data_IF_244994610703
#
_entry.id   IF_244994610703
#
_cell.length_a   1.000
_cell.length_b   1.000
_cell.length_c   1.000
_cell.angle_alpha   90.00
_cell.angle_beta   90.00
_cell.angle_gamma   90.00
#
_symmetry.space_group_name_H-M   'P 1'
#
loop_
_entity.id
_entity.type
_entity.pdbx_description
1 polymer ?
#
# COMPACT_ATOMS: atom_id res chain seq x y z
N UNK A 1 -17.43 -22.94 5.21
CA UNK A 1 -18.09 -21.68 5.84
C UNK A 1 -17.51 -21.61 7.13
N UNK A 2 -17.03 -20.11 7.45
CA UNK A 2 -16.11 -19.98 8.85
C UNK A 2 -17.21 -19.07 9.37
N UNK A 3 -17.09 -19.70 10.58
CA UNK A 3 -18.42 -18.49 11.91
C UNK A 3 -17.36 -17.89 12.99
N UNK A 4 -17.47 -16.92 13.48
CA UNK A 4 -17.12 -16.16 14.26
C UNK A 4 -17.81 -16.22 15.98
N UNK A 5 -17.22 -16.38 17.06
CA UNK A 5 -18.44 -15.98 18.03
C UNK A 5 -17.38 -15.35 19.12
N UNK A 6 -18.30 -14.23 19.86
CA UNK A 6 -17.70 -13.11 20.70
C UNK A 6 -18.50 -14.35 22.25
N UNK A 7 -17.10 -14.29 23.03
CA UNK A 7 -17.03 -14.49 24.67
C UNK A 7 -16.34 -13.72 25.43
N UNK A 8 -17.09 -13.27 26.59
CA UNK A 8 -16.83 -12.60 28.27
C UNK A 8 -16.71 -13.40 29.21
N UNK A 9 -16.92 -14.53 28.79
CA UNK A 9 -16.54 -15.35 30.54
C UNK A 9 -15.95 -16.95 29.68
N UNK A 10 -15.73 -17.20 30.90
CA UNK A 10 -14.84 -19.56 30.63
C UNK A 10 -16.46 -20.33 30.42
N UNK A 11 -17.72 -19.32 31.31
CA UNK A 11 -18.45 -20.63 31.27
C UNK A 11 -19.52 -20.12 29.52
N UNK A 12 -19.66 -18.75 29.00
CA UNK A 12 -19.83 -18.67 27.59
C UNK A 12 -19.16 -19.19 26.65
N UNK A 13 -17.87 -19.13 26.77
CA UNK A 13 -16.39 -19.91 25.92
C UNK A 13 -16.96 -21.49 25.54
N UNK A 14 -17.37 -21.74 26.77
CA UNK A 14 -17.72 -23.50 26.83
C UNK A 14 -19.19 -24.20 26.00
N UNK A 15 -19.86 -23.43 26.45
CA UNK A 15 -21.49 -23.56 25.95
C UNK A 15 -21.31 -22.93 24.71
N UNK A 16 -20.47 -22.15 23.99
CA UNK A 16 -20.27 -21.90 22.12
C UNK A 16 -19.44 -22.77 21.57
N UNK A 17 -19.01 -23.43 22.47
CA UNK A 17 -17.96 -24.71 21.97
C UNK A 17 -19.10 -26.00 21.46
N UNK A 18 -19.82 -26.34 23.27
CA UNK A 18 -20.59 -27.10 22.91
C UNK A 18 -21.75 -27.04 21.73
N UNK A 19 -22.58 -25.83 21.79
CA UNK A 19 -23.04 -25.62 20.94
C UNK A 19 -23.05 -25.74 19.08
N UNK A 20 -21.48 -25.67 19.49
CA UNK A 20 -21.08 -25.52 17.86
C UNK A 20 -20.01 -26.90 17.76
N UNK A 21 -20.32 -28.14 18.52
CA UNK A 21 -19.35 -29.36 18.68
C UNK A 21 -19.45 -30.14 17.09
N UNK A 22 -20.71 -29.88 15.84
CA UNK A 22 -20.41 -29.95 14.59
C UNK A 22 -19.18 -29.23 13.88
N UNK A 23 -18.97 -28.42 14.40
CA UNK A 23 -17.78 -27.31 13.41
C UNK A 23 -16.31 -27.50 14.58
N UNK A 24 -15.70 -27.25 13.57
CA UNK A 24 -14.09 -27.88 14.15
C UNK A 24 -13.82 -26.19 14.03
N UNK A 25 -13.44 -25.75 15.60
CA UNK A 25 -12.53 -25.39 16.41
C UNK A 25 -11.26 -24.88 15.27
N UNK A 26 -11.22 -23.54 14.80
CA UNK A 26 -9.97 -23.09 13.97
C UNK A 26 -8.94 -22.64 14.73
N UNK A 27 -9.16 -21.62 15.58
CA UNK A 27 -8.87 -20.66 16.18
C UNK A 27 -9.49 -19.80 17.02
N UNK A 28 -8.80 -19.85 18.06
CA UNK A 28 -9.13 -18.66 19.15
C UNK A 28 -8.19 -17.70 19.65
N UNK A 29 -8.80 -16.07 19.11
CA UNK A 29 -8.08 -14.31 19.50
C UNK A 29 -8.76 -13.78 20.71
N UNK A 30 -7.60 -13.82 21.97
CA UNK A 30 -7.79 -12.95 22.54
C UNK A 30 -7.25 -12.17 22.71
N UNK A 31 -8.08 -10.53 21.99
CA UNK A 31 -7.47 -8.87 21.70
C UNK A 31 -7.77 -8.13 22.28
N UNK A 32 -7.41 -6.75 22.05
CA UNK A 32 -7.84 -5.71 22.83
C UNK A 32 -9.75 -5.31 22.52
N UNK A 33 -10.22 -6.17 21.77
CA UNK A 33 -11.54 -5.75 21.62
C UNK A 33 -12.44 -6.70 21.78
N UNK A 34 -11.96 -7.76 22.37
CA UNK A 34 -12.67 -9.28 22.58
C UNK A 34 -11.99 -10.44 22.51
N UNK A 35 -12.49 -11.57 23.08
CA UNK A 35 -12.40 -12.41 22.95
C UNK A 35 -13.13 -13.40 22.26
N UNK A 36 -12.96 -14.37 21.12
CA UNK A 36 -13.56 -14.71 19.94
C UNK A 36 -12.88 -16.24 19.56
N UNK A 37 -14.23 -16.98 19.03
CA UNK A 37 -14.00 -18.27 18.59
C UNK A 37 -14.20 -18.47 17.34
N UNK A 38 -13.00 -18.66 16.43
CA UNK A 38 -13.72 -19.14 15.07
C UNK A 38 -13.40 -20.85 14.65
N UNK A 39 -15.03 -20.88 14.37
CA UNK A 39 -15.54 -22.48 13.97
C UNK A 39 -14.84 -22.68 12.37
N UNK A 40 -15.20 -23.79 12.04
CA UNK A 40 -15.33 -23.95 10.08
C UNK A 40 -15.88 -25.36 10.08
N UNK A 41 -16.24 -25.69 8.71
CA UNK A 41 -16.63 -26.99 8.44
C UNK A 41 -15.44 -27.68 8.21
N UNK A 42 -14.54 -27.03 7.65
CA UNK A 42 -12.76 -27.92 7.34
C UNK A 42 -11.52 -26.74 7.57
N UNK A 43 -11.09 -27.58 7.90
CA UNK A 43 -9.37 -27.10 8.57
C UNK A 43 -8.71 -26.07 7.27
N UNK A 44 -8.53 -25.24 7.64
CA UNK A 44 -7.77 -23.95 6.60
C UNK A 44 -6.75 -25.05 6.18
N UNK A 45 -6.70 -24.82 4.67
CA UNK A 45 -5.60 -25.57 3.95
C UNK A 45 -4.19 -24.52 4.62
N UNK A 46 -3.60 -24.32 5.36
CA UNK A 46 -2.19 -23.76 5.87
C UNK A 46 -1.36 -24.13 4.12
N UNK A 47 -1.30 -23.62 3.18
CA UNK A 47 -0.33 -23.03 2.12
C UNK A 47 1.24 -23.22 3.01
N UNK A 48 1.90 -24.35 3.61
CA UNK A 48 3.37 -24.28 3.60
C UNK A 48 4.01 -24.53 2.44
N UNK A 49 4.46 -22.99 1.92
CA UNK A 49 5.59 -23.41 1.13
C UNK A 49 7.22 -23.80 1.91
N UNK A 50 6.89 -25.40 1.05
CA UNK A 50 8.49 -26.01 1.61
C UNK A 50 8.84 -25.47 1.00
N UNK A 51 8.95 -24.85 0.01
CA UNK A 51 10.08 -24.83 -1.54
C UNK A 51 9.39 -23.56 -2.27
N UNK A 52 9.70 -22.77 -2.81
CA UNK A 52 9.89 -21.49 -3.27
C UNK A 52 9.40 -21.63 -4.62
N UNK A 53 7.94 -21.70 -4.94
CA UNK A 53 7.62 -21.92 -6.29
C UNK A 53 8.55 -21.34 -7.74
N UNK A 54 10.20 -21.64 -7.99
CA UNK A 54 10.92 -21.39 -8.84
C UNK A 54 10.16 -20.20 -10.16
N UNK A 55 8.94 -20.49 -10.59
CA UNK A 55 8.55 -20.11 -11.70
C UNK A 55 7.62 -18.66 -10.78
N UNK A 56 7.07 -18.82 -10.12
CA UNK A 56 6.83 -17.22 -9.33
C UNK A 56 7.31 -16.65 -8.78
N UNK A 57 8.79 -17.10 -8.56
CA UNK A 57 10.13 -15.85 -7.95
C UNK A 57 10.54 -15.42 -9.12
N UNK A 58 10.61 -16.00 -10.52
CA UNK A 58 11.43 -15.60 -11.59
C UNK A 58 10.67 -14.99 -12.62
N UNK A 59 9.00 -14.92 -12.19
CA UNK A 59 7.88 -14.01 -12.72
C UNK A 59 8.43 -12.62 -12.05
N UNK A 60 8.78 -12.90 -10.46
CA UNK A 60 8.45 -11.69 -9.86
C UNK A 60 9.53 -11.01 -10.02
N UNK A 61 10.48 -11.91 -10.11
CA UNK A 61 12.00 -10.68 -10.56
C UNK A 61 12.22 -10.07 -11.87
N UNK A 62 11.42 -10.78 -12.78
CA UNK A 62 11.44 -10.04 -14.20
C UNK A 62 10.55 -8.91 -14.34
N UNK A 63 9.36 -8.79 -13.26
CA UNK A 63 8.25 -7.54 -13.17
C UNK A 63 9.03 -6.71 -12.54
N UNK A 64 9.66 -7.13 -11.35
CA UNK A 64 10.46 -6.29 -10.39
C UNK A 64 11.89 -5.15 -11.40
N UNK A 65 12.17 -5.87 -12.74
CA UNK A 65 13.71 -5.89 -13.14
C UNK A 65 13.09 -4.75 -14.33
N UNK A 66 11.58 -5.04 -14.88
CA UNK A 66 11.00 -3.58 -15.60
C UNK A 66 10.36 -2.81 -15.01
N UNK A 67 9.79 -2.75 -13.71
CA UNK A 67 9.63 -1.83 -12.89
C UNK A 67 11.15 -0.94 -12.57
N UNK A 68 11.81 -1.21 -11.94
CA UNK A 68 12.80 -0.82 -12.02
C UNK A 68 13.31 -0.03 -13.38
N UNK A 69 13.40 -0.65 -14.43
CA UNK A 69 13.80 0.26 -15.59
C UNK A 69 12.88 1.35 -16.08
N UNK A 70 11.50 1.33 -15.65
CA UNK A 70 10.43 2.42 -16.08
C UNK A 70 10.55 3.54 -15.64
N UNK A 71 10.59 2.94 -13.39
CA UNK A 71 11.03 4.39 -12.45
C UNK A 71 12.02 5.07 -13.28
N UNK A 72 13.14 4.22 -13.40
CA UNK A 72 14.45 4.84 -13.70
C UNK A 72 14.10 5.97 -15.42
N UNK A 73 13.47 5.16 -16.14
CA UNK A 73 12.90 5.97 -17.31
C UNK A 73 12.08 7.23 -17.22
N UNK A 74 11.20 6.79 -16.02
CA UNK A 74 10.86 8.50 -15.85
C UNK A 74 11.60 8.87 -14.49
N UNK A 75 12.34 8.63 -13.97
CA UNK A 75 13.11 9.72 -12.88
C UNK A 75 14.13 10.33 -13.84
N UNK A 76 15.11 9.73 -14.91
CA UNK A 76 15.53 10.30 -16.31
C UNK A 76 14.67 11.58 -16.77
N UNK A 77 13.55 11.05 -17.19
CA UNK A 77 12.62 11.94 -18.23
C UNK A 77 11.96 13.50 -16.83
N UNK A 78 12.26 13.16 -15.43
CA UNK A 78 11.81 14.32 -15.11
C UNK A 78 12.90 15.46 -14.74
N UNK A 79 14.44 14.52 -14.70
CA UNK A 79 15.77 15.42 -14.42
C UNK A 79 15.62 16.00 -15.43
N UNK A 80 15.31 15.29 -16.51
CA UNK A 80 15.71 16.34 -18.21
C UNK A 80 14.37 17.62 -17.95
N UNK A 81 13.28 17.66 -17.83
CA UNK A 81 12.39 18.34 -17.42
C UNK A 81 12.50 19.66 -16.77
N UNK A 82 13.30 19.29 -15.36
CA UNK A 82 13.84 20.15 -14.73
C UNK A 82 14.58 21.34 -15.21
N UNK A 83 15.80 20.77 -15.71
CA UNK A 83 17.09 20.95 -16.39
C UNK A 83 15.77 22.32 -17.53
N UNK A 84 15.25 21.69 -18.43
CA UNK A 84 14.81 22.30 -19.18
C UNK A 84 13.83 23.34 -18.71
N UNK A 85 13.17 23.36 -17.69
CA UNK A 85 12.42 24.68 -16.98
C UNK A 85 13.63 25.64 -16.17
N UNK A 86 14.44 25.35 -15.83
CA UNK A 86 15.08 26.42 -14.72
C UNK A 86 15.93 27.30 -15.95
N UNK A 87 16.25 26.34 -17.31
CA UNK A 87 17.01 27.38 -18.34
C UNK A 87 15.96 28.05 -18.78
N UNK A 88 14.84 27.81 -18.88
CA UNK A 88 13.83 28.65 -19.49
C UNK A 88 13.50 30.27 -18.59
N UNK A 89 13.24 29.45 -16.99
CA UNK A 89 13.10 30.59 -15.85
C UNK A 89 14.08 31.48 -16.01
N UNK A 90 15.50 30.90 -15.87
CA UNK A 90 16.84 31.86 -16.18
C UNK A 90 16.20 32.78 -17.27
N UNK A 91 16.06 32.58 -18.31
CA UNK A 91 15.88 33.15 -19.50
C UNK A 91 14.85 34.42 -19.13
N UNK A 92 13.64 34.01 -18.92
CA UNK A 92 12.70 35.03 -18.62
C UNK A 92 13.10 35.75 -17.25
N UNK A 93 13.68 35.30 -16.27
CA UNK A 93 13.66 36.70 -15.47
C UNK A 93 15.09 37.42 -15.78
N UNK A 94 15.98 37.11 -17.14
CA UNK A 94 17.22 37.91 -16.89
C UNK A 94 17.04 38.68 -18.63
N UNK A 95 16.20 38.65 -19.13
CA UNK A 95 15.54 39.07 -20.69
C UNK A 95 14.89 40.42 -20.18
N UNK A 96 15.96 41.36 -20.64
CA UNK A 96 15.79 42.91 -20.60
C UNK A 96 14.29 43.46 -21.41
N UNK A 97 13.83 42.79 -22.12
CA UNK A 97 12.23 42.99 -22.55
C UNK A 97 11.54 42.72 -21.40
N UNK A 98 11.35 42.21 -20.47
CA UNK A 98 10.32 42.10 -19.46
C UNK A 98 10.42 42.98 -18.31
N UNK A 99 11.48 43.79 -18.24
CA UNK A 99 11.69 44.79 -17.47
C UNK A 99 11.25 45.94 -17.21
N UNK A 100 10.50 46.30 -18.68
CA UNK A 100 9.62 47.61 -18.84
C UNK A 100 8.20 47.69 -18.13
N UNK A 101 8.02 46.37 -17.69
CA UNK A 101 6.49 46.85 -16.59
C UNK A 101 6.60 47.48 -14.95
N UNK A 102 7.45 47.21 -14.87
CA UNK A 102 7.58 47.80 -13.40
C UNK A 102 7.62 49.33 -12.95
N UNK A 103 7.85 49.89 -14.22
CA UNK A 103 7.91 51.33 -13.90
C UNK A 103 6.97 52.51 -14.20
N UNK A 104 5.78 51.89 -14.33
CA UNK A 104 4.61 53.12 -14.73
C UNK A 104 3.99 53.27 -14.11
N UNK A 105 3.61 52.97 -12.17
CA UNK A 105 2.83 53.55 -11.66
C UNK A 105 3.64 54.06 -10.55
N UNK A 106 3.88 55.27 -10.89
CA UNK A 106 4.22 56.10 -10.05
C UNK A 106 4.44 57.42 -10.46
N UNK A 107 4.03 58.13 -10.88
CA UNK A 107 3.87 59.93 -11.09
C UNK A 107 2.71 60.17 -12.40
N UNK A 108 1.68 60.59 -11.40
CA UNK A 108 1.35 62.04 -11.56
C UNK A 108 0.79 61.96 -10.44
N UNK A 109 0.32 63.82 -9.37
CA UNK A 109 0.70 64.42 -9.71
C UNK A 109 -0.45 65.84 -9.54
#
# INVERSE_FOLDING_TARGET
>A
MIRKFQYNTDEERSRIIEENSELLLIEEQNITEGNFLIFGTERPVIKTYITVPEEEFELLKQDSTLLKAQSKALSDRAEFTDEVLQKWLWRYTNDPAHSILADTETGRG
#
